data_IF_947013540694
#
_entry.id   IF_947013540694
#
_cell.length_a   1.000
_cell.length_b   1.000
_cell.length_c   1.000
_cell.angle_alpha   90.00
_cell.angle_beta   90.00
_cell.angle_gamma   90.00
#
_symmetry.space_group_name_H-M   'P 1'
#
loop_
_entity.id
_entity.type
_entity.pdbx_description
1 polymer ?
#
# COMPACT_ATOMS: atom_id res chain seq x y z
N UNK A 1 -37.39 19.61 -10.94
CA UNK A 1 -39.02 20.32 -10.76
C UNK A 1 -39.57 19.31 -10.39
N UNK A 2 -40.05 19.87 -8.76
CA UNK A 2 -41.07 18.94 -8.40
C UNK A 2 -41.10 20.29 -6.74
N UNK A 3 -42.37 21.71 -7.13
CA UNK A 3 -42.22 22.02 -5.61
C UNK A 3 -43.29 21.13 -4.56
N UNK A 4 -43.46 21.53 -3.61
CA UNK A 4 -44.07 21.83 -2.46
C UNK A 4 -43.57 22.85 -1.25
N UNK A 5 -44.08 24.41 -1.18
CA UNK A 5 -44.09 24.83 0.27
C UNK A 5 -45.12 24.05 1.15
N UNK A 6 -45.02 24.58 2.53
CA UNK A 6 -45.81 25.54 3.43
C UNK A 6 -45.57 26.30 4.18
N UNK A 7 -46.21 27.64 4.93
CA UNK A 7 -46.05 28.43 5.65
C UNK A 7 -46.37 28.21 7.37
N UNK A 8 -46.19 28.79 8.08
CA UNK A 8 -46.94 29.60 8.81
C UNK A 8 -45.93 30.68 9.63
N UNK A 9 -46.96 32.24 9.97
CA UNK A 9 -46.67 33.44 10.11
C UNK A 9 -47.06 34.10 11.15
N UNK A 10 -46.15 34.55 12.30
CA UNK A 10 -46.33 35.57 12.80
C UNK A 10 -47.64 36.13 13.87
N UNK A 11 -47.07 36.38 14.99
CA UNK A 11 -47.36 37.28 16.19
C UNK A 11 -48.90 38.16 16.31
N UNK A 12 -48.65 38.75 17.92
CA UNK A 12 -49.89 39.75 18.05
C UNK A 12 -49.97 39.63 19.69
N UNK A 13 -50.24 40.71 20.98
CA UNK A 13 -49.44 41.81 20.76
C UNK A 13 -49.29 41.83 22.32
N UNK A 14 -48.54 43.24 23.09
CA UNK A 14 -48.28 43.56 24.13
C UNK A 14 -49.38 44.48 24.83
N UNK A 15 -49.86 44.22 26.20
CA UNK A 15 -49.84 45.60 27.25
C UNK A 15 -49.81 45.25 28.46
N UNK A 16 -49.59 46.53 28.99
CA UNK A 16 -49.23 47.44 30.28
C UNK A 16 -50.74 47.89 30.99
N UNK A 17 -51.08 47.78 32.27
CA UNK A 17 -51.36 48.56 33.08
C UNK A 17 -51.88 48.32 34.49
N UNK A 18 -51.47 49.88 35.34
CA UNK A 18 -50.89 49.92 36.80
C UNK A 18 -52.08 51.01 37.00
N UNK A 19 -52.81 50.49 38.38
CA UNK A 19 -53.65 51.77 39.13
C UNK A 19 -53.45 51.46 40.69
N UNK A 20 -53.32 52.37 41.53
CA UNK A 20 -53.02 51.99 43.16
C UNK A 20 -54.74 52.48 43.73
N UNK A 21 -54.59 51.84 44.35
CA UNK A 21 -55.59 52.34 46.09
C UNK A 21 -55.28 52.28 47.57
N UNK A 22 -55.16 53.32 48.31
CA UNK A 22 -54.50 52.84 49.43
C UNK A 22 -55.77 52.22 50.47
N UNK A 23 -54.77 51.90 51.91
CA UNK A 23 -55.78 51.80 53.32
C UNK A 23 -54.53 51.42 54.06
N UNK A 24 -54.41 52.09 55.38
CA UNK A 24 -53.58 52.02 56.49
C UNK A 24 -54.47 51.68 57.93
N UNK A 25 -53.76 51.56 58.68
CA UNK A 25 -53.22 51.73 60.16
C UNK A 25 -51.90 51.27 60.90
N UNK A 26 -51.23 52.35 61.62
CA UNK A 26 -50.88 52.12 62.84
C UNK A 26 -49.83 50.83 63.31
N UNK A 27 -49.26 51.71 64.09
CA UNK A 27 -48.00 51.81 64.81
C UNK A 27 -47.46 50.53 66.26
N UNK A 28 -46.65 49.77 66.30
CA UNK A 28 -46.37 49.82 67.86
C UNK A 28 -45.43 48.73 68.21
N UNK A 29 -44.50 48.32 68.60
CA UNK A 29 -43.96 47.29 69.56
C UNK A 29 -42.77 46.85 69.01
N UNK A 30 -41.51 47.18 69.14
CA UNK A 30 -40.18 46.23 68.95
C UNK A 30 -39.98 45.27 69.77
N UNK A 31 -39.77 43.82 69.33
CA UNK A 31 -39.60 42.84 70.19
C UNK A 31 -37.91 42.64 69.30
N UNK A 32 -36.91 42.30 70.01
CA UNK A 32 -35.91 41.79 69.79
C UNK A 32 -36.08 40.49 68.73
N UNK A 33 -35.70 40.28 67.96
CA UNK A 33 -35.84 39.25 66.45
C UNK A 33 -34.49 39.07 66.93
N UNK A 34 -34.06 37.82 67.17
CA UNK A 34 -33.10 36.76 66.64
C UNK A 34 -32.91 36.71 65.73
N UNK A 35 -31.67 37.48 64.67
CA UNK A 35 -31.32 37.25 63.25
C UNK A 35 -32.22 35.69 63.13
N UNK A 36 -32.47 35.20 61.78
CA UNK A 36 -32.31 34.20 60.82
C UNK A 36 -31.35 33.91 60.70
N UNK A 37 -30.82 32.59 61.00
CA UNK A 37 -30.12 31.61 59.85
C UNK A 37 -30.23 31.97 58.82
N UNK A 38 -29.16 32.16 57.79
CA UNK A 38 -29.22 31.98 56.31
C UNK A 38 -29.09 30.44 55.81
N UNK A 39 -30.14 30.09 56.36
CA UNK A 39 -30.46 28.98 55.55
C UNK A 39 -29.73 29.02 54.39
N UNK A 40 -28.12 28.13 54.12
CA UNK A 40 -27.98 28.35 52.71
C UNK A 40 -28.31 27.58 52.31
N UNK A 41 -29.06 28.00 50.80
CA UNK A 41 -29.96 26.73 50.10
C UNK A 41 -29.02 26.17 49.06
N UNK A 42 -28.91 24.68 49.31
CA UNK A 42 -27.95 23.90 48.92
C UNK A 42 -28.10 24.24 47.20
N UNK A 43 -26.81 24.82 46.66
CA UNK A 43 -27.47 25.19 45.60
C UNK A 43 -27.29 23.62 44.62
N UNK A 44 -28.04 23.29 44.15
CA UNK A 44 -28.64 21.40 43.24
C UNK A 44 -27.26 21.73 42.26
N UNK A 45 -26.42 20.36 42.54
CA UNK A 45 -25.10 20.37 42.01
C UNK A 45 -24.99 19.75 40.66
N UNK A 46 -24.96 19.94 39.65
CA UNK A 46 -24.98 19.51 38.34
C UNK A 46 -24.08 19.65 37.54
N UNK A 47 -23.34 18.60 37.07
CA UNK A 47 -22.35 18.44 36.16
C UNK A 47 -22.40 19.37 34.75
N UNK A 48 -21.38 20.27 34.83
CA UNK A 48 -21.01 21.36 33.80
C UNK A 48 -20.55 21.11 32.49
N UNK A 49 -19.14 20.39 32.68
CA UNK A 49 -18.03 20.51 31.23
C UNK A 49 -17.18 19.69 32.34
N UNK A 50 -16.09 19.38 31.19
CA UNK A 50 -14.55 19.02 31.81
C UNK A 50 -13.34 20.08 31.73
N UNK A 51 -12.13 19.98 32.09
CA UNK A 51 -11.07 20.57 32.18
C UNK A 51 -9.99 19.85 32.36
N UNK A 52 -8.98 20.25 31.05
CA UNK A 52 -7.16 19.29 31.35
C UNK A 52 -6.63 20.76 32.62
N UNK A 53 -6.69 19.65 33.47
CA UNK A 53 -5.64 21.25 34.46
C UNK A 53 -5.16 20.69 34.41
N UNK A 54 -3.62 19.65 33.86
CA UNK A 54 -2.46 19.28 33.16
C UNK A 54 -2.30 18.41 32.49
N UNK A 55 -1.11 18.74 31.41
CA UNK A 55 -1.26 18.06 29.92
C UNK A 55 -0.39 17.13 30.58
N UNK A 56 -0.38 16.04 29.33
CA UNK A 56 0.39 14.96 29.45
C UNK A 56 2.33 15.43 29.74
N UNK A 57 2.69 14.53 30.29
CA UNK A 57 3.93 14.31 30.41
C UNK A 57 5.10 14.58 29.21
N UNK A 58 4.13 14.08 28.31
CA UNK A 58 5.01 14.58 26.49
C UNK A 58 3.92 14.95 25.75
N UNK A 59 4.28 16.01 25.10
CA UNK A 59 3.11 15.98 23.92
C UNK A 59 3.82 16.32 22.66
N UNK A 60 5.26 15.54 22.33
CA UNK A 60 5.98 15.24 21.59
C UNK A 60 6.33 14.15 20.96
N UNK A 61 6.39 13.45 19.89
CA UNK A 61 6.56 12.05 19.58
C UNK A 61 7.09 12.19 18.34
N UNK A 62 7.52 10.83 18.15
CA UNK A 62 8.60 10.56 16.96
C UNK A 62 7.08 10.04 15.39
N UNK A 63 7.41 10.44 14.48
CA UNK A 63 6.53 9.77 13.89
C UNK A 63 6.84 8.23 13.70
N UNK A 64 5.03 7.91 13.77
CA UNK A 64 4.64 6.31 13.50
C UNK A 64 5.17 5.99 15.34
N UNK A 65 5.44 6.48 16.37
CA UNK A 65 5.67 6.66 18.14
C UNK A 65 3.44 6.40 17.89
N UNK A 66 3.50 5.73 19.47
CA UNK A 66 2.44 5.94 19.79
C UNK A 66 2.00 6.76 20.95
N UNK A 67 1.41 7.70 21.24
CA UNK A 67 1.57 8.92 21.89
C UNK A 67 1.12 8.20 23.48
N UNK A 68 2.10 8.11 24.24
CA UNK A 68 1.93 8.26 25.95
C UNK A 68 0.96 9.76 26.23
N UNK A 69 0.28 9.39 26.83
CA UNK A 69 -0.84 10.56 27.87
C UNK A 69 -0.73 10.36 29.16
N UNK A 70 0.21 9.78 30.16
CA UNK A 70 0.70 9.56 31.24
C UNK A 70 0.74 10.97 31.68
N UNK A 71 0.58 11.13 32.78
CA UNK A 71 0.76 12.54 34.11
C UNK A 71 -0.69 12.99 33.76
N UNK A 72 -1.20 13.17 32.32
CA UNK A 72 -2.86 13.89 32.19
C UNK A 72 -3.30 13.81 33.79
N UNK A 73 -4.17 15.51 33.80
CA UNK A 73 -5.11 15.60 34.73
C UNK A 73 -6.38 16.04 34.34
N UNK A 74 -7.62 15.99 34.73
CA UNK A 74 -8.18 16.74 33.83
C UNK A 74 -9.66 16.00 34.90
N UNK A 75 -10.54 17.14 35.25
CA UNK A 75 -11.69 18.02 36.42
C UNK A 75 -13.02 17.91 35.60
N UNK A 76 -14.16 17.55 36.44
CA UNK A 76 -15.28 17.62 35.98
C UNK A 76 -15.11 18.88 37.25
N UNK A 77 -16.34 19.98 36.20
CA UNK A 77 -16.71 21.12 36.67
C UNK A 77 -18.34 21.59 36.75
N UNK A 78 -18.93 21.86 38.25
CA UNK A 78 -19.91 21.67 38.87
C UNK A 78 -20.78 23.08 39.07
N UNK A 79 -21.73 23.43 38.69
CA UNK A 79 -22.76 24.46 38.86
C UNK A 79 -22.30 25.18 40.12
N UNK A 80 -21.88 24.48 41.19
CA UNK A 80 -21.14 25.26 42.86
C UNK A 80 -19.91 25.50 42.32
N UNK A 81 -19.34 25.74 41.07
CA UNK A 81 -18.17 26.04 41.30
C UNK A 81 -17.23 24.93 41.59
N UNK A 82 -16.91 23.67 42.27
CA UNK A 82 -16.54 23.20 42.59
C UNK A 82 -15.80 22.44 41.42
N UNK A 83 -14.79 21.40 41.65
CA UNK A 83 -14.57 20.63 40.77
C UNK A 83 -13.37 19.04 41.27
N UNK A 84 -14.52 18.46 40.45
CA UNK A 84 -13.57 16.94 41.06
C UNK A 84 -12.77 15.98 39.90
N UNK A 85 -11.26 15.84 40.67
CA UNK A 85 -10.59 15.32 39.42
C UNK A 85 -11.16 13.54 39.18
N UNK A 86 -11.00 13.25 37.66
CA UNK A 86 -11.41 12.10 37.33
C UNK A 86 -10.34 11.01 36.60
N UNK A 87 -10.46 10.07 36.74
CA UNK A 87 -9.47 9.25 35.65
C UNK A 87 -10.51 8.39 34.52
N UNK A 88 -11.63 8.59 34.99
CA UNK A 88 -12.58 7.87 34.10
C UNK A 88 -12.78 8.81 32.60
N UNK A 89 -11.28 9.03 31.92
CA UNK A 89 -11.70 9.76 30.38
C UNK A 89 -11.11 8.46 29.76
N UNK A 90 -11.49 9.24 27.83
CA UNK A 90 -10.91 8.20 26.74
C UNK A 90 -9.85 9.34 26.57
N UNK A 91 -9.03 9.20 25.46
CA UNK A 91 -7.66 10.18 24.59
C UNK A 91 -8.00 9.74 23.18
N UNK A 92 -8.27 10.61 22.28
CA UNK A 92 -8.34 10.06 20.91
C UNK A 92 -7.41 11.05 19.85
N UNK A 93 -6.79 10.25 19.00
CA UNK A 93 -6.32 10.79 17.69
C UNK A 93 -6.08 10.58 16.77
N UNK A 94 -7.48 10.90 15.79
CA UNK A 94 -8.51 10.32 14.80
C UNK A 94 -7.28 10.99 13.59
N UNK A 95 -6.51 11.88 13.38
CA UNK A 95 -6.72 12.06 11.92
C UNK A 95 -4.89 12.18 11.59
N UNK A 96 -3.67 12.05 12.45
CA UNK A 96 -2.65 11.90 12.08
C UNK A 96 -1.80 11.25 13.01
N UNK A 97 -1.34 9.78 12.66
CA UNK A 97 -0.19 9.32 13.37
C UNK A 97 0.49 9.42 12.36
N UNK A 98 0.45 9.38 10.79
CA UNK A 98 1.24 8.86 9.69
C UNK A 98 1.91 10.18 9.03
N UNK A 99 2.13 11.44 9.83
CA UNK A 99 2.35 12.90 9.08
C UNK A 99 3.17 13.71 10.28
N UNK A 100 4.44 14.08 9.98
CA UNK A 100 4.98 15.12 10.92
C UNK A 100 3.92 16.20 11.05
N UNK A 101 3.94 17.18 12.24
CA UNK A 101 3.19 18.13 12.57
C UNK A 101 2.57 18.56 13.54
N UNK A 102 1.33 19.36 13.71
CA UNK A 102 1.14 19.48 14.84
C UNK A 102 -0.44 18.72 14.50
N UNK A 103 -1.09 18.36 15.76
CA UNK A 103 -2.66 17.93 15.51
C UNK A 103 -3.28 17.79 17.40
N UNK A 104 -4.54 17.90 16.84
CA UNK A 104 -5.53 17.69 18.30
C UNK A 104 -5.74 16.53 18.81
N UNK A 105 -5.19 16.25 19.88
CA UNK A 105 -5.61 15.15 20.92
C UNK A 105 -7.34 15.53 21.27
N UNK A 106 -8.15 14.48 21.31
CA UNK A 106 -9.34 14.80 22.23
C UNK A 106 -9.48 13.82 23.12
N UNK A 107 -9.59 14.22 24.56
CA UNK A 107 -10.32 14.06 25.54
C UNK A 107 -11.76 14.08 25.90
N UNK A 108 -12.19 12.79 25.90
CA UNK A 108 -13.45 12.59 25.99
C UNK A 108 -13.96 12.33 27.54
N UNK A 109 -14.80 12.75 28.10
CA UNK A 109 -15.61 12.15 29.44
C UNK A 109 -16.87 12.91 29.28
N UNK A 110 -18.11 11.78 29.94
CA UNK A 110 -19.69 12.16 30.02
C UNK A 110 -19.83 12.95 28.93
N UNK A 111 -19.86 12.31 27.70
CA UNK A 111 -20.00 13.30 26.19
C UNK A 111 -20.06 14.84 26.26
N UNK A 112 -18.59 15.19 27.17
CA UNK A 112 -17.72 16.26 26.82
C UNK A 112 -16.73 16.32 26.12
N UNK A 113 -15.91 17.15 25.25
CA UNK A 113 -14.54 16.84 24.55
C UNK A 113 -13.90 18.30 24.98
N UNK A 114 -12.38 17.48 25.17
CA UNK A 114 -11.45 19.02 25.08
C UNK A 114 -10.70 18.56 24.23
N UNK A 115 -9.71 19.85 23.82
CA UNK A 115 -9.04 18.82 23.03
C UNK A 115 -7.30 19.38 23.28
N UNK A 116 -5.92 19.39 22.84
CA UNK A 116 -4.98 19.85 23.62
C UNK A 116 -4.23 19.40 22.36
N UNK A 117 -2.59 19.88 22.10
CA UNK A 117 -2.08 19.60 20.78
C UNK A 117 -0.98 18.77 21.16
N UNK A 118 -0.70 17.87 20.19
CA UNK A 118 0.64 17.20 20.40
C UNK A 118 1.90 17.08 18.76
N UNK A 119 2.40 17.34 18.98
CA UNK A 119 3.96 17.30 17.24
C UNK A 119 4.19 15.53 17.39
N UNK A 120 4.10 15.90 16.10
CA UNK A 120 4.74 14.30 15.47
C UNK A 120 6.12 14.93 14.91
N UNK A 121 7.47 14.49 15.49
CA UNK A 121 8.49 15.47 14.56
C UNK A 121 9.37 14.22 14.47
N UNK A 122 10.86 14.33 14.26
CA UNK A 122 11.97 13.81 13.91
C UNK A 122 12.06 12.90 13.06
N UNK A 123 12.70 11.47 13.37
CA UNK A 123 12.82 10.22 12.51
C UNK A 123 11.97 9.56 13.06
N UNK A 124 11.64 8.64 11.81
CA UNK A 124 10.27 7.70 12.21
C UNK A 124 10.92 6.71 13.04
N UNK A 125 10.02 6.22 14.11
CA UNK A 125 10.19 5.35 15.67
C UNK A 125 10.59 3.96 15.28
N UNK A 126 11.76 3.38 15.75
CA UNK A 126 12.22 2.28 15.33
C UNK A 126 12.11 1.10 15.20
N UNK A 127 11.49 0.91 14.06
CA UNK A 127 10.81 -0.57 13.80
C UNK A 127 11.52 -1.77 13.56
N UNK A 128 13.13 -1.74 13.51
CA UNK A 128 14.28 -2.62 13.30
C UNK A 128 14.56 -3.18 11.45
N UNK A 129 13.58 -2.66 11.01
CA UNK A 129 14.03 -2.10 9.52
C UNK A 129 14.71 -0.96 8.67
N UNK A 130 15.31 -0.99 7.79
CA UNK A 130 15.73 0.13 6.89
C UNK A 130 14.16 1.14 6.59
N UNK A 131 15.15 2.51 6.82
CA UNK A 131 13.64 3.53 6.21
C UNK A 131 14.20 4.16 5.22
N UNK A 132 13.27 4.29 4.12
CA UNK A 132 13.19 5.00 3.13
C UNK A 132 12.49 6.47 3.59
N UNK A 133 13.30 7.59 3.58
CA UNK A 133 12.84 8.88 3.53
C UNK A 133 13.31 9.64 1.97
N UNK A 134 11.77 9.69 1.93
CA UNK A 134 11.89 10.82 -0.01
C UNK A 134 11.17 11.68 0.28
N UNK A 135 11.66 12.74 -0.44
CA UNK A 135 10.89 13.94 -0.60
C UNK A 135 10.97 14.59 -1.77
N UNK A 136 9.58 14.27 -2.54
CA UNK A 136 9.75 15.01 -4.03
C UNK A 136 9.88 16.22 -3.97
N UNK A 137 10.13 17.16 -4.97
CA UNK A 137 10.51 18.16 -5.40
C UNK A 137 9.43 19.00 -5.24
N UNK A 138 9.47 20.13 -4.34
CA UNK A 138 8.17 20.91 -3.76
C UNK A 138 7.35 20.47 -3.49
N UNK A 139 7.23 19.12 -2.71
CA UNK A 139 6.33 17.92 -2.02
C UNK A 139 5.14 17.77 -2.81
N UNK A 140 5.62 17.70 -4.58
CA UNK A 140 5.10 16.85 -5.50
C UNK A 140 3.93 15.82 -5.45
N UNK A 141 2.34 15.94 -5.45
CA UNK A 141 1.84 14.78 -5.25
C UNK A 141 1.89 13.66 -6.43
N UNK A 142 2.56 12.20 -6.49
CA UNK A 142 2.47 11.29 -7.66
C UNK A 142 1.15 10.59 -7.89
N UNK A 143 1.02 11.27 -8.66
CA UNK A 143 -0.73 10.84 -9.48
C UNK A 143 -0.75 10.28 -10.79
N UNK A 144 0.89 9.99 -11.18
CA UNK A 144 0.82 9.25 -12.66
C UNK A 144 1.45 8.10 -12.18
N UNK A 145 1.63 7.12 -13.84
CA UNK A 145 2.24 6.15 -13.97
C UNK A 145 3.32 6.36 -14.57
N UNK A 146 3.03 7.61 -15.55
CA UNK A 146 4.08 7.67 -16.31
C UNK A 146 4.92 8.86 -16.34
N UNK A 147 4.29 9.86 -15.74
CA UNK A 147 5.45 11.18 -15.44
C UNK A 147 6.49 11.23 -14.15
N UNK A 148 7.26 10.44 -14.74
CA UNK A 148 8.32 11.17 -13.39
C UNK A 148 8.30 12.72 -12.35
N UNK A 149 8.29 12.04 -11.03
CA UNK A 149 8.83 13.35 -10.24
C UNK A 149 9.93 13.07 -9.96
N UNK A 150 10.80 14.30 -9.90
CA UNK A 150 12.05 14.44 -9.36
C UNK A 150 12.24 14.22 -7.43
N UNK A 151 12.78 13.87 -7.27
CA UNK A 151 13.08 13.30 -5.36
C UNK A 151 14.66 13.17 -5.23
N UNK A 152 14.78 13.48 -3.53
CA UNK A 152 15.90 13.07 -2.82
C UNK A 152 15.49 12.06 -2.37
N UNK A 153 15.88 10.65 -1.94
CA UNK A 153 15.74 9.56 -0.68
C UNK A 153 17.21 9.38 -0.17
N UNK A 154 16.54 9.55 1.05
CA UNK A 154 17.61 9.39 2.21
C UNK A 154 17.35 7.90 2.68
N UNK A 155 18.21 6.88 2.88
CA UNK A 155 18.39 4.99 3.36
C UNK A 155 18.90 5.39 4.58
N UNK A 156 18.36 4.83 5.79
CA UNK A 156 18.66 4.75 6.91
C UNK A 156 18.58 3.31 7.55
N UNK A 157 19.85 3.11 7.84
CA UNK A 157 19.69 1.79 8.37
C UNK A 157 20.25 1.47 10.00
N UNK A 158 20.18 0.41 10.64
CA UNK A 158 20.45 0.78 12.40
C UNK A 158 21.72 0.57 12.16
N UNK A 159 23.20 1.55 12.61
CA UNK A 159 24.27 1.28 12.44
C UNK A 159 25.13 1.29 11.74
N UNK A 160 24.36 2.41 10.54
CA UNK A 160 25.09 2.78 9.51
C UNK A 160 25.24 4.28 8.70
N UNK A 161 25.74 4.85 8.38
CA UNK A 161 25.35 6.55 8.12
C UNK A 161 24.39 6.39 7.13
N UNK A 162 23.51 7.39 6.87
CA UNK A 162 22.87 7.50 5.93
C UNK A 162 22.88 7.76 4.23
N UNK A 163 22.42 7.19 3.86
CA UNK A 163 22.86 6.91 2.39
C UNK A 163 21.89 7.98 1.59
N UNK A 164 22.39 9.25 1.37
CA UNK A 164 21.15 10.38 0.73
C UNK A 164 21.72 10.10 -1.43
N UNK A 165 20.80 9.80 -2.14
CA UNK A 165 20.41 9.11 -3.11
C UNK A 165 19.59 10.40 -3.87
N UNK A 166 19.95 11.22 -5.60
CA UNK A 166 18.61 12.03 -6.73
C UNK A 166 17.99 10.99 -6.89
N UNK A 167 17.07 10.63 -7.43
CA UNK A 167 16.24 9.87 -7.75
C UNK A 167 15.04 10.32 -8.38
N UNK A 168 13.88 9.99 -9.27
CA UNK A 168 12.90 10.20 -9.86
C UNK A 168 12.05 9.19 -9.72
N UNK A 169 10.78 9.46 -9.37
CA UNK A 169 9.61 8.32 -8.51
C UNK A 169 8.02 8.73 -8.89
N UNK A 170 7.92 7.89 -9.65
CA UNK A 170 6.51 7.77 -10.49
C UNK A 170 5.40 6.85 -9.88
N UNK A 171 4.59 6.81 -9.84
CA UNK A 171 3.49 5.38 -9.65
C UNK A 171 3.40 3.85 -10.56
N UNK A 172 3.47 3.01 -10.39
CA UNK A 172 3.60 1.35 -10.51
C UNK A 172 1.96 0.97 -10.47
N UNK A 173 2.00 -0.24 -11.35
CA UNK A 173 1.29 -1.03 -11.73
C UNK A 173 -0.13 -1.27 -12.41
N UNK A 174 -0.87 -2.11 -11.87
CA UNK A 174 -2.32 -1.76 -12.90
C UNK A 174 -3.39 -1.71 -12.11
N UNK A 175 -4.09 -2.93 -11.36
CA UNK A 175 -5.03 -3.40 -10.52
C UNK A 175 -4.21 -2.19 -9.16
N UNK A 176 -3.09 -2.93 -9.13
CA UNK A 176 -2.74 -2.11 -7.87
C UNK A 176 -2.68 -0.13 -7.50
N UNK A 177 -3.17 0.39 -8.57
CA UNK A 177 -2.78 1.95 -8.75
C UNK A 177 -4.20 2.18 -8.39
N UNK A 178 -4.85 1.66 -8.65
CA UNK A 178 -6.49 1.89 -7.89
C UNK A 178 -6.36 1.92 -6.31
N UNK A 179 -5.47 1.00 -5.64
CA UNK A 179 -6.07 0.47 -4.25
C UNK A 179 -5.31 1.92 -3.54
N UNK A 180 -6.02 2.32 -2.12
CA UNK A 180 -5.20 3.37 -1.05
C UNK A 180 -3.61 3.21 -0.99
N UNK A 181 -3.04 2.55 -0.48
CA UNK A 181 -1.49 2.43 -0.91
C UNK A 181 -0.88 2.17 -2.17
N UNK A 182 -0.31 3.14 -2.73
CA UNK A 182 -0.09 3.12 -4.00
C UNK A 182 1.83 2.26 -4.19
N UNK A 183 1.51 1.67 -5.32
CA UNK A 183 3.72 1.08 -5.33
C UNK A 183 4.18 2.02 -6.08
N UNK A 184 5.10 2.08 -6.21
CA UNK A 184 6.13 2.96 -6.97
C UNK A 184 7.60 2.59 -7.65
N UNK A 185 7.67 3.13 -8.85
CA UNK A 185 8.49 2.65 -9.46
C UNK A 185 9.62 4.11 -9.34
N UNK A 186 11.04 3.89 -8.69
CA UNK A 186 12.23 4.86 -8.16
C UNK A 186 13.13 4.67 -9.59
N UNK A 187 13.61 5.47 -10.37
CA UNK A 187 14.93 5.80 -11.21
C UNK A 187 15.89 6.70 -10.65
N UNK A 188 16.67 6.42 -10.20
CA UNK A 188 18.07 6.94 -9.83
C UNK A 188 18.29 7.49 -10.22
N UNK A 189 19.31 8.47 -10.51
CA UNK A 189 20.09 9.31 -11.38
C UNK A 189 21.44 8.52 -11.42
N UNK A 190 21.98 7.66 -10.89
CA UNK A 190 22.99 7.10 -11.07
C UNK A 190 23.00 6.13 -10.50
N UNK A 191 23.65 4.86 -10.95
CA UNK A 191 23.81 3.10 -10.44
C UNK A 191 24.07 3.67 -8.80
N UNK A 192 23.67 2.94 -7.95
CA UNK A 192 24.10 2.51 -6.62
C UNK A 192 23.21 1.31 -6.16
N UNK A 193 24.05 0.41 -5.21
CA UNK A 193 23.88 -0.58 -4.73
C UNK A 193 22.89 0.03 -3.31
N UNK A 194 21.69 -0.67 -3.11
CA UNK A 194 20.86 -0.12 -2.01
C UNK A 194 20.61 -1.65 -0.88
N UNK A 195 20.46 -1.35 0.24
CA UNK A 195 20.64 -2.45 1.25
C UNK A 195 21.51 -3.97 0.89
N UNK A 196 22.16 -3.63 0.60
CA UNK A 196 22.99 -4.77 0.04
C UNK A 196 23.13 -5.60 -1.70
N UNK A 197 21.98 -4.80 -2.17
CA UNK A 197 21.65 -5.83 -3.65
C UNK A 197 22.55 -4.83 -4.40
N UNK A 198 22.36 -5.76 -5.89
CA UNK A 198 23.43 -5.13 -7.10
C UNK A 198 23.05 -3.75 -7.39
N UNK A 199 24.05 -3.09 -7.57
CA UNK A 199 23.68 -1.83 -7.86
C UNK A 199 23.18 -1.27 -9.67
N UNK A 200 22.02 -0.93 -9.53
CA UNK A 200 21.10 0.06 -10.56
C UNK A 200 20.75 0.96 -10.17
N UNK A 201 20.15 1.65 -11.59
CA UNK A 201 19.17 2.64 -11.58
C UNK A 201 17.92 2.60 -11.13
N UNK A 202 17.32 1.75 -11.14
CA UNK A 202 15.77 0.69 -11.69
C UNK A 202 15.38 0.54 -10.41
N UNK A 203 14.32 0.90 -9.47
CA UNK A 203 13.87 -0.46 -8.23
C UNK A 203 12.41 0.17 -8.00
N UNK A 204 11.34 -1.19 -7.52
CA UNK A 204 10.42 -1.26 -7.31
C UNK A 204 10.02 -1.17 -5.32
N UNK A 205 9.04 -0.09 -4.98
CA UNK A 205 8.56 -0.54 -4.45
C UNK A 205 7.24 -0.72 -4.01
N UNK A 206 7.23 -2.15 -3.97
CA UNK A 206 5.76 -2.72 -3.89
C UNK A 206 4.87 -2.55 -2.26
N UNK A 207 4.20 -2.15 -2.44
CA UNK A 207 2.81 -2.11 -1.20
C UNK A 207 2.35 -2.77 -0.64
N UNK A 208 2.48 -4.20 -1.23
CA UNK A 208 1.33 -5.67 -1.32
C UNK A 208 0.45 -5.45 -0.39
N UNK A 209 -0.52 -4.47 -1.31
CA UNK A 209 -1.48 -3.93 -0.06
C UNK A 209 -2.69 -4.95 -0.02
N UNK A 210 -2.72 -5.93 -1.09
CA UNK A 210 -3.66 -7.23 -0.76
C UNK A 210 -3.25 -8.22 -0.13
N UNK A 211 -1.89 -8.42 0.05
CA UNK A 211 -1.13 -8.87 1.11
C UNK A 211 -1.48 -8.91 2.54
N UNK A 212 -2.19 -9.79 3.35
CA UNK A 212 -2.51 -9.31 4.82
C UNK A 212 -1.32 -9.78 5.58
N UNK A 213 -0.62 -10.34 4.97
CA UNK A 213 0.84 -10.92 5.81
C UNK A 213 2.37 -9.86 5.04
N UNK A 214 2.10 -9.16 4.25
CA UNK A 214 3.26 -8.68 2.96
C UNK A 214 4.19 -9.45 3.17
N UNK A 215 4.18 -10.89 3.05
CA UNK A 215 5.06 -11.65 3.36
C UNK A 215 5.41 -12.48 1.95
N UNK A 216 4.37 -12.59 1.25
CA UNK A 216 3.65 -13.42 -0.20
C UNK A 216 4.93 -13.57 -0.91
N UNK A 217 5.15 -12.23 -1.45
CA UNK A 217 6.02 -11.66 -2.64
C UNK A 217 7.36 -12.27 -1.95
N UNK A 218 7.96 -12.09 -0.96
CA UNK A 218 9.22 -12.27 -0.31
C UNK A 218 9.32 -13.84 -0.34
N UNK A 219 8.64 -14.62 0.04
CA UNK A 219 8.83 -15.97 0.24
C UNK A 219 8.68 -16.35 -1.27
N UNK A 220 7.92 -16.27 -2.14
CA UNK A 220 7.72 -16.13 -3.67
C UNK A 220 9.79 -16.22 -3.88
N UNK A 221 9.97 -15.08 -3.85
CA UNK A 221 11.27 -14.45 -4.62
C UNK A 221 12.54 -15.56 -3.68
N UNK A 222 12.14 -15.68 -2.42
CA UNK A 222 13.45 -16.81 -1.34
C UNK A 222 13.12 -18.11 -2.02
N UNK A 223 12.14 -18.77 -2.83
CA UNK A 223 11.66 -20.30 -3.01
C UNK A 223 12.28 -20.22 -4.35
N UNK A 224 11.97 -19.19 -5.60
CA UNK A 224 12.87 -18.77 -6.23
C UNK A 224 14.44 -19.09 -6.89
N UNK A 225 14.63 -18.32 -5.63
CA UNK A 225 16.00 -18.78 -5.38
C UNK A 225 16.78 -19.85 -5.07
N UNK A 226 16.10 -20.27 -3.90
CA UNK A 226 16.47 -21.85 -3.56
C UNK A 226 16.16 -23.25 -4.69
N UNK A 227 14.92 -22.76 -5.93
CA UNK A 227 14.76 -23.85 -6.51
C UNK A 227 15.73 -23.70 -7.91
N UNK A 228 16.70 -22.76 -7.99
CA UNK A 228 17.35 -22.12 -8.96
C UNK A 228 16.92 -22.34 -10.24
N UNK A 229 15.81 -20.86 -10.29
CA UNK A 229 15.89 -19.68 -11.11
C UNK A 229 17.42 -19.44 -12.10
N UNK A 230 17.21 -19.05 -13.41
CA UNK A 230 18.10 -18.62 -13.82
C UNK A 230 18.56 -17.11 -13.50
N UNK A 231 17.50 -16.24 -13.15
CA UNK A 231 17.51 -14.78 -12.20
C UNK A 231 16.55 -15.26 -11.49
N UNK A 232 16.67 -14.20 -10.20
CA UNK A 232 15.59 -13.69 -8.75
C UNK A 232 15.50 -12.77 -8.77
N UNK A 233 14.45 -11.74 -8.38
CA UNK A 233 14.78 -10.22 -7.98
C UNK A 233 15.12 -10.29 -6.40
N UNK A 234 16.39 -9.80 -6.01
CA UNK A 234 16.61 -9.38 -4.51
C UNK A 234 15.68 -8.41 -4.18
N UNK A 235 15.57 -8.88 -2.71
CA UNK A 235 14.40 -7.08 -2.07
C UNK A 235 14.69 -7.93 -0.76
N UNK A 236 14.38 -6.19 0.04
CA UNK A 236 14.07 -5.86 1.62
C UNK A 236 12.95 -5.59 1.71
N UNK A 237 12.20 -5.62 2.66
CA UNK A 237 11.38 -5.09 3.78
C UNK A 237 11.84 -3.89 3.98
N UNK A 238 10.96 -2.19 3.99
CA UNK A 238 11.68 -1.28 4.46
C UNK A 238 10.57 -0.27 4.63
N UNK A 239 10.65 0.44 6.05
CA UNK A 239 9.92 1.52 6.03
C UNK A 239 9.91 2.30 5.12
N UNK A 240 8.37 3.46 4.62
CA UNK A 240 8.88 4.51 3.32
C UNK A 240 7.84 5.60 4.32
N UNK A 241 8.72 6.80 4.22
CA UNK A 241 8.56 8.31 4.53
C UNK A 241 8.52 9.00 3.29
N UNK A 242 7.45 9.41 2.98
CA UNK A 242 7.16 10.07 1.58
C UNK A 242 6.86 11.35 2.03
N UNK A 243 7.03 12.60 1.83
CA UNK A 243 6.80 13.96 1.84
C UNK A 243 6.71 14.10 3.11
N UNK A 244 7.46 13.55 4.48
CA UNK A 244 7.19 13.87 5.84
C UNK A 244 6.03 12.71 6.21
N UNK A 245 5.43 12.01 5.65
CA UNK A 245 3.79 11.34 5.58
C UNK A 245 4.50 9.96 5.60
N UNK A 246 4.56 9.44 6.58
CA UNK A 246 5.01 7.37 7.12
C UNK A 246 3.78 6.53 6.37
N UNK A 247 4.06 6.26 4.86
CA UNK A 247 3.38 5.08 4.10
C UNK A 247 3.18 3.48 4.70
N UNK A 248 3.88 3.63 5.63
CA UNK A 248 4.08 1.75 6.43
C UNK A 248 5.07 1.20 5.58
N UNK A 249 4.88 0.08 5.91
CA UNK A 249 6.06 -1.19 5.35
C UNK A 249 5.61 -1.38 3.47
N UNK A 250 6.73 -1.00 2.95
CA UNK A 250 7.10 -2.02 1.51
C UNK A 250 8.14 -2.91 1.52
N UNK A 251 8.15 -3.84 0.31
CA UNK A 251 8.96 -4.23 -0.27
C UNK A 251 9.73 -3.57 -1.71
N UNK A 252 11.09 -3.51 -1.40
CA UNK A 252 11.93 -3.16 -2.02
C UNK A 252 12.73 -3.90 -2.98
N UNK A 253 12.51 -4.16 -4.35
CA UNK A 253 12.62 -4.83 -5.08
C UNK A 253 13.31 -4.41 -6.35
N UNK A 254 14.44 -5.45 -6.82
CA UNK A 254 15.31 -5.33 -8.30
C UNK A 254 14.02 -5.41 -9.02
N UNK A 255 13.89 -4.15 -10.04
CA UNK A 255 13.55 -4.43 -11.11
C UNK A 255 13.58 -5.38 -12.50
N UNK A 256 13.10 -5.95 -12.45
CA UNK A 256 13.10 -7.23 -13.91
C UNK A 256 13.94 -6.50 -14.90
N UNK A 257 14.64 -6.35 -15.67
CA UNK A 257 15.45 -6.32 -16.24
C UNK A 257 17.21 -6.49 -17.10
N UNK A 258 16.72 -6.38 -18.49
CA UNK A 258 18.41 -6.76 -18.92
C UNK A 258 19.31 -6.10 -18.27
N UNK A 259 20.28 -6.94 -17.44
CA UNK A 259 21.47 -6.24 -17.40
C UNK A 259 22.27 -7.26 -16.64
N UNK A 260 24.03 -7.46 -16.60
CA UNK A 260 24.85 -8.35 -16.69
C UNK A 260 24.67 -8.86 -14.65
N UNK A 261 24.55 -8.08 -14.34
CA UNK A 261 23.99 -8.67 -12.68
C UNK A 261 22.32 -8.71 -12.20
N UNK A 262 21.32 -8.50 -13.28
CA UNK A 262 20.11 -9.22 -13.47
C UNK A 262 19.74 -10.23 -14.33
N UNK A 263 18.45 -9.90 -15.31
CA UNK A 263 18.58 -10.57 -16.81
C UNK A 263 19.47 -10.76 -17.45
N UNK A 264 20.35 -11.64 -17.12
CA UNK A 264 21.94 -11.85 -17.98
C UNK A 264 21.91 -11.91 -19.40
N UNK A 265 20.64 -11.87 -20.44
CA UNK A 265 20.76 -11.85 -21.80
C UNK A 265 21.55 -11.08 -22.68
N UNK A 266 21.88 -11.26 -23.79
CA UNK A 266 22.37 -10.60 -24.82
C UNK A 266 21.68 -9.50 -25.30
N UNK A 267 22.43 -8.25 -25.48
CA UNK A 267 21.80 -7.46 -25.91
C UNK A 267 20.63 -7.04 -27.10
N UNK A 268 20.81 -7.59 -28.02
CA UNK A 268 19.70 -7.95 -29.19
C UNK A 268 18.46 -8.93 -28.51
N UNK A 269 18.76 -9.94 -27.39
CA UNK A 269 18.31 -10.82 -26.94
C UNK A 269 16.87 -10.27 -26.27
N UNK A 270 15.47 -11.36 -26.22
CA UNK A 270 14.24 -10.93 -25.81
C UNK A 270 14.12 -11.16 -24.25
N UNK A 271 13.57 -9.73 -23.70
CA UNK A 271 12.72 -10.54 -22.62
C UNK A 271 11.39 -10.01 -22.50
N UNK A 272 10.29 -10.66 -22.54
CA UNK A 272 9.00 -10.62 -22.59
C UNK A 272 8.58 -10.74 -21.84
N UNK A 273 6.87 -10.39 -21.70
CA UNK A 273 6.07 -11.03 -20.65
C UNK A 273 4.56 -11.23 -21.32
N UNK A 274 4.30 -12.06 -20.52
CA UNK A 274 2.42 -12.54 -21.33
C UNK A 274 1.92 -12.04 -19.75
N UNK A 275 1.04 -11.70 -19.90
CA UNK A 275 0.10 -10.35 -19.00
C UNK A 275 -1.68 -10.19 -19.51
N UNK A 276 -2.79 -10.10 -18.88
CA UNK A 276 -3.61 -9.60 -18.94
C UNK A 276 -4.27 -8.03 -19.01
N UNK A 277 -2.75 -7.27 -19.50
CA UNK A 277 -2.95 -5.73 -19.62
C UNK A 277 -1.90 -5.37 -20.55
N UNK A 278 -1.44 -6.31 -21.42
CA UNK A 278 -0.24 -5.64 -22.47
C UNK A 278 -0.59 -4.77 -23.48
N UNK A 279 -1.91 -4.53 -23.71
CA UNK A 279 -2.73 -3.58 -24.60
C UNK A 279 -2.14 -2.16 -24.25
N UNK A 280 -1.78 -2.16 -22.41
CA UNK A 280 -0.70 -0.86 -22.15
C UNK A 280 0.60 -0.34 -22.63
N UNK A 281 1.04 -1.58 -22.90
CA UNK A 281 2.87 -1.38 -22.88
C UNK A 281 2.65 -0.74 -24.37
N UNK A 282 3.84 -0.21 -24.79
CA UNK A 282 4.07 0.44 -26.53
C UNK A 282 4.41 -0.21 -27.23
N UNK A 283 4.63 -1.48 -27.08
CA UNK A 283 4.54 -2.44 -28.44
C UNK A 283 4.13 -3.58 -27.91
N UNK A 284 3.31 -4.61 -28.35
CA UNK A 284 2.79 -5.67 -28.11
C UNK A 284 2.35 -6.65 -28.88
N UNK A 285 2.10 -8.18 -28.85
CA UNK A 285 1.79 -8.77 -30.30
C UNK A 285 0.34 -9.55 -29.25
N UNK A 286 -0.71 -10.24 -30.33
CA UNK A 286 -1.13 -11.78 -30.06
C UNK A 286 -0.78 -12.45 -30.06
N UNK A 287 -0.76 -13.90 -29.91
CA UNK A 287 -0.24 -15.42 -30.43
C UNK A 287 -1.33 -16.23 -31.45
N UNK A 288 -1.11 -16.42 -31.94
CA UNK A 288 -2.60 -18.07 -32.46
C UNK A 288 -3.48 -18.47 -31.61
N UNK A 289 -2.93 -18.83 -30.52
CA UNK A 289 -3.69 -19.10 -29.19
C UNK A 289 -4.27 -17.86 -28.59
N UNK A 290 -4.41 -16.73 -28.99
CA UNK A 290 -4.89 -15.29 -28.55
C UNK A 290 -4.37 -15.25 -26.72
N UNK A 291 -2.86 -15.28 -26.28
CA UNK A 291 -1.91 -14.74 -25.56
C UNK A 291 -1.56 -13.55 -26.13
N UNK A 292 -1.61 -12.57 -25.42
CA UNK A 292 -1.48 -11.05 -25.27
C UNK A 292 0.31 -11.43 -24.71
N UNK A 293 1.55 -10.34 -25.50
CA UNK A 293 2.80 -10.43 -25.03
C UNK A 293 2.91 -8.75 -25.19
N UNK A 294 4.07 -8.72 -24.55
CA UNK A 294 4.69 -7.77 -24.34
C UNK A 294 6.24 -7.42 -24.65
N UNK A 295 6.93 -6.60 -24.51
CA UNK A 295 8.35 -6.66 -24.81
C UNK A 295 9.45 -5.69 -23.54
N UNK A 296 9.89 -6.03 -22.86
CA UNK A 296 11.11 -5.62 -21.74
C UNK A 296 12.34 -5.43 -22.19
N UNK A 297 12.55 -6.34 -23.19
CA UNK A 297 14.17 -6.24 -23.68
C UNK A 297 13.70 -6.84 -25.46
N UNK A 298 14.25 -6.27 -26.49
CA UNK A 298 14.76 -4.63 -26.45
C UNK A 298 13.87 -4.22 -26.11
N UNK A 299 14.04 -2.48 -25.90
CA UNK A 299 13.53 -1.10 -24.93
C UNK A 299 12.18 -0.97 -26.27
N UNK A 300 10.76 -1.13 -26.12
CA UNK A 300 9.84 -1.01 -26.87
C UNK A 300 9.55 0.49 -27.64
N UNK A 301 10.20 1.23 -26.92
CA UNK A 301 9.99 2.79 -27.25
C UNK A 301 11.14 2.82 -28.15
N UNK A 302 12.50 2.62 -27.66
CA UNK A 302 14.06 3.12 -28.09
C UNK A 302 14.56 2.40 -29.07
N UNK A 303 14.48 0.82 -28.86
CA UNK A 303 15.91 -0.43 -29.25
C UNK A 303 15.04 -1.22 -30.32
N UNK A 304 13.53 -1.45 -29.94
CA UNK A 304 12.74 -2.47 -30.67
C UNK A 304 12.22 -2.35 -32.48
N UNK A 305 13.42 -3.36 -33.20
CA UNK A 305 12.68 -2.87 -34.88
C UNK A 305 11.62 -4.10 -34.65
N UNK A 306 10.73 -3.89 -36.24
CA UNK A 306 9.49 -4.16 -36.47
C UNK A 306 10.07 -5.55 -36.88
N UNK A 307 11.19 -5.89 -37.47
CA UNK A 307 12.16 -7.01 -37.46
C UNK A 307 11.99 -8.00 -36.47
N UNK A 308 12.32 -7.69 -35.51
CA UNK A 308 12.61 -8.47 -34.04
C UNK A 308 11.33 -8.71 -33.34
N UNK A 309 10.21 -7.71 -33.31
CA UNK A 309 8.92 -7.56 -33.26
C UNK A 309 7.96 -8.73 -34.00
N UNK A 310 8.32 -8.97 -35.76
CA UNK A 310 7.57 -9.80 -36.15
C UNK A 310 8.18 -11.35 -35.75
N UNK A 311 9.57 -11.18 -35.80
CA UNK A 311 10.14 -12.56 -35.15
C UNK A 311 9.74 -13.00 -34.21
N UNK A 312 9.49 -12.32 -32.82
CA UNK A 312 9.02 -13.13 -31.49
C UNK A 312 7.61 -13.50 -31.95
N UNK A 313 6.78 -12.50 -32.44
CA UNK A 313 5.38 -13.51 -32.85
C UNK A 313 5.36 -14.08 -33.40
N UNK A 314 6.31 -14.66 -35.00
CA UNK A 314 5.91 -15.61 -35.84
C UNK A 314 7.05 -17.01 -34.85
N UNK A 315 7.90 -16.81 -33.98
CA UNK A 315 8.79 -18.02 -33.10
C UNK A 315 7.23 -18.25 -32.38
N UNK A 316 6.58 -17.43 -31.41
CA UNK A 316 5.61 -18.01 -30.80
C UNK A 316 4.20 -18.89 -31.63
N UNK A 317 3.98 -17.95 -32.82
CA UNK A 317 2.90 -18.62 -33.66
C UNK A 317 3.63 -19.97 -34.04
N UNK A 318 4.67 -20.43 -34.74
CA UNK A 318 5.21 -21.55 -35.02
C UNK A 318 5.70 -22.52 -33.56
N UNK A 319 5.83 -21.95 -32.95
CA UNK A 319 5.94 -23.18 -31.50
C UNK A 319 4.24 -23.63 -30.73
N UNK A 320 3.57 -22.33 -31.24
CA UNK A 320 1.89 -22.62 -31.19
C UNK A 320 1.40 -23.53 -32.02
N UNK A 321 1.76 -23.52 -33.22
CA UNK A 321 1.39 -24.39 -34.40
C UNK A 321 1.92 -25.76 -33.78
N UNK A 322 3.14 -26.03 -34.04
CA UNK A 322 3.83 -27.38 -33.12
C UNK A 322 3.54 -27.81 -32.32
N UNK A 323 2.75 -27.13 -30.98
CA UNK A 323 2.27 -27.34 -29.93
C UNK A 323 0.51 -28.08 -30.73
N UNK A 324 0.26 -27.80 -31.42
CA UNK A 324 -1.16 -28.40 -31.94
C UNK A 324 -0.92 -29.47 -32.94
N UNK A 325 0.08 -30.03 -33.91
CA UNK A 325 0.64 -30.82 -34.45
C UNK A 325 0.57 -32.23 -33.93
N UNK A 326 0.06 -32.93 -35.11
CA UNK A 326 0.69 -34.49 -34.78
C UNK A 326 1.90 -34.98 -34.35
N UNK A 327 3.12 -34.30 -34.49
CA UNK A 327 4.12 -34.02 -34.31
C UNK A 327 4.68 -33.74 -33.24
N UNK A 328 3.39 -33.22 -32.21
CA UNK A 328 3.87 -31.92 -31.15
C UNK A 328 5.28 -32.10 -30.44
N UNK A 329 5.12 -33.69 -30.09
CA UNK A 329 6.42 -34.13 -28.75
C UNK A 329 7.44 -34.32 -29.58
N UNK A 330 7.72 -34.32 -30.27
CA UNK A 330 8.64 -34.95 -31.39
C UNK A 330 9.95 -34.46 -30.68
N UNK A 331 11.15 -35.02 -30.53
CA UNK A 331 12.17 -34.60 -29.96
C UNK A 331 13.13 -33.28 -30.84
N UNK A 332 13.19 -33.45 -31.89
CA UNK A 332 13.80 -33.14 -32.84
C UNK A 332 13.13 -31.40 -33.44
N UNK A 333 11.70 -31.67 -33.97
CA UNK A 333 10.49 -31.14 -34.41
C UNK A 333 9.49 -30.31 -33.89
N UNK A 334 9.28 -30.95 -32.60
CA UNK A 334 8.19 -30.87 -31.98
C UNK A 334 8.59 -29.70 -30.73
N UNK A 335 8.17 -29.48 -29.70
CA UNK A 335 7.90 -28.70 -28.70
C UNK A 335 9.49 -28.36 -27.66
N UNK A 336 10.20 -29.44 -27.90
CA UNK A 336 11.74 -29.17 -27.37
C UNK A 336 12.57 -28.55 -28.33
N UNK A 337 12.39 -28.67 -29.38
CA UNK A 337 13.37 -27.37 -30.39
C UNK A 337 12.91 -26.21 -29.95
N UNK A 338 12.02 -25.82 -29.66
CA UNK A 338 11.73 -23.94 -29.17
C UNK A 338 11.58 -23.61 -27.80
N UNK A 339 11.39 -24.44 -26.68
CA UNK A 339 11.64 -24.15 -24.97
C UNK A 339 12.95 -25.05 -24.30
N UNK A 340 12.91 -24.51 -23.19
CA UNK A 340 14.05 -24.80 -22.15
C UNK A 340 12.62 -25.48 -21.77
N UNK A 341 12.91 -26.92 -22.01
CA UNK A 341 11.77 -27.92 -21.08
C UNK A 341 11.62 -28.01 -19.32
N UNK A 342 12.76 -27.85 -19.00
CA UNK A 342 13.57 -27.85 -17.58
C UNK A 342 13.04 -26.65 -16.86
N UNK A 343 12.89 -25.78 -17.86
CA UNK A 343 12.44 -24.22 -17.13
C UNK A 343 10.91 -24.42 -16.85
N UNK A 344 10.69 -24.54 -17.87
CA UNK A 344 8.78 -24.87 -18.14
C UNK A 344 8.42 -25.82 -16.77
N UNK A 345 8.80 -26.62 -16.99
CA UNK A 345 8.54 -27.66 -15.45
C UNK A 345 9.23 -26.95 -14.13
N UNK A 346 9.76 -26.66 -14.05
CA UNK A 346 10.87 -25.58 -13.39
C UNK A 346 9.34 -24.37 -12.56
N UNK A 347 9.51 -23.55 -13.69
CA UNK A 347 8.36 -22.69 -13.28
C UNK A 347 6.52 -23.39 -13.10
N UNK A 348 6.62 -24.28 -13.68
CA UNK A 348 5.55 -25.11 -13.24
C UNK A 348 4.89 -25.44 -11.74
N UNK A 349 6.24 -26.36 -11.32
CA UNK A 349 6.71 -26.71 -10.25
C UNK A 349 6.24 -25.56 -9.17
N UNK A 350 7.01 -24.48 -9.48
CA UNK A 350 7.00 -23.55 -8.31
C UNK A 350 5.98 -22.68 -8.45
N UNK A 351 5.27 -22.47 -9.49
CA UNK A 351 3.78 -21.80 -9.84
C UNK A 351 2.26 -22.62 -9.23
N UNK A 352 2.79 -24.11 -8.84
CA UNK A 352 1.60 -25.16 -8.19
C UNK A 352 2.30 -25.18 -6.85
N UNK A 353 3.44 -25.18 -6.09
CA UNK A 353 3.85 -25.21 -4.55
C UNK A 353 3.07 -24.04 -4.24
N UNK A 354 2.96 -22.51 -4.90
CA UNK A 354 2.66 -21.77 -4.21
C UNK A 354 1.34 -21.11 -4.58
N UNK A 355 0.37 -22.12 -5.04
CA UNK A 355 -0.86 -22.51 -5.61
C UNK A 355 -1.47 -20.46 -6.31
N UNK A 356 -0.12 -20.09 -7.35
CA UNK A 356 -0.48 -18.27 -7.69
C UNK A 356 -1.50 -17.61 -8.35
N UNK A 357 -2.40 -17.35 -8.33
CA UNK A 357 -3.90 -17.52 -9.17
C UNK A 357 -3.69 -16.27 -9.83
N UNK A 358 -2.99 -15.20 -10.10
CA UNK A 358 -2.67 -14.55 -11.16
C UNK A 358 -1.32 -14.75 -11.72
N UNK A 359 -1.17 -15.20 -12.44
CA UNK A 359 0.22 -15.71 -13.17
C UNK A 359 0.95 -15.00 -14.37
N UNK A 360 1.61 -14.00 -14.15
CA UNK A 360 2.56 -13.06 -15.31
C UNK A 360 3.62 -14.17 -15.62
N UNK A 361 3.78 -13.91 -16.94
CA UNK A 361 5.05 -14.77 -17.06
C UNK A 361 5.84 -14.50 -17.89
N UNK A 362 7.15 -13.96 -17.08
CA UNK A 362 8.46 -13.29 -17.95
C UNK A 362 8.84 -14.68 -18.46
N UNK A 363 9.22 -14.65 -19.82
CA UNK A 363 10.67 -15.40 -20.40
C UNK A 363 11.45 -14.63 -21.10
N UNK A 364 12.73 -15.37 -21.32
CA UNK A 364 13.99 -14.99 -22.43
C UNK A 364 13.96 -15.29 -23.77
N UNK A 365 14.82 -15.13 -24.85
CA UNK A 365 15.25 -15.86 -25.62
C UNK A 365 16.45 -15.28 -26.13
N UNK A 366 17.74 -15.84 -26.21
CA UNK A 366 18.98 -15.21 -26.53
C UNK A 366 19.12 -14.52 -27.92
N UNK A 367 19.00 -14.90 -29.22
CA UNK A 367 18.83 -14.27 -29.98
C UNK A 367 17.67 -15.18 -31.13
N UNK A 368 17.81 -14.45 -32.49
CA UNK A 368 16.79 -14.65 -33.76
C UNK A 368 16.96 -16.00 -34.34
N UNK A 369 17.72 -16.93 -33.32
CA UNK A 369 18.07 -18.09 -34.41
C UNK A 369 17.99 -19.30 -33.25
N UNK A 370 18.86 -20.43 -32.87
CA UNK A 370 18.74 -21.29 -32.45
C UNK A 370 18.46 -21.30 -30.92
N UNK A 371 18.50 -20.42 -30.16
CA UNK A 371 17.84 -20.20 -29.10
C UNK A 371 16.57 -20.66 -28.49
N UNK A 372 16.40 -21.25 -27.37
CA UNK A 372 14.93 -21.91 -26.77
C UNK A 372 14.44 -20.55 -26.03
N UNK A 373 13.65 -20.48 -25.56
CA UNK A 373 12.49 -20.14 -25.05
C UNK A 373 12.95 -20.40 -23.08
N UNK A 374 13.35 -19.40 -22.38
CA UNK A 374 13.23 -20.12 -21.16
C UNK A 374 12.56 -19.29 -20.52
N UNK A 375 11.65 -20.17 -19.37
CA UNK A 375 10.19 -19.48 -18.36
C UNK A 375 11.26 -18.51 -17.27
N UNK A 376 11.11 -17.55 -17.14
CA UNK A 376 11.05 -16.56 -15.65
C UNK A 376 11.97 -15.23 -16.08
N UNK A 377 12.28 -14.35 -15.38
CA UNK A 377 12.05 -14.44 -14.09
C UNK A 377 10.95 -14.37 -13.42
N UNK A 378 10.81 -15.08 -12.09
CA UNK A 378 9.36 -14.70 -11.38
C UNK A 378 8.52 -13.47 -10.93
N UNK A 379 7.88 -13.09 -10.72
CA UNK A 379 7.05 -12.02 -10.11
C UNK A 379 5.51 -11.72 -10.16
N UNK A 380 4.96 -10.78 -9.65
CA UNK A 380 3.58 -10.83 -9.09
C UNK A 380 3.24 -12.42 -8.53
N UNK A 381 3.40 -12.23 -6.56
CA UNK A 381 2.96 -13.10 -5.80
C UNK A 381 2.53 -12.95 -4.82
N UNK A 382 1.30 -11.81 -4.69
CA UNK A 382 0.62 -11.49 -3.72
C UNK A 382 -0.63 -12.19 -3.10
N UNK A 383 -1.08 -12.53 -5.00
CA UNK A 383 -2.41 -13.60 -5.31
C UNK A 383 -1.93 -14.79 -5.24
N UNK A 384 -1.19 -15.89 -4.22
CA UNK A 384 -0.71 -16.92 -3.83
C UNK A 384 -0.62 -17.56 -2.27
N UNK A 385 -0.79 -18.35 -2.19
CA UNK A 385 -0.03 -19.21 -0.53
C UNK A 385 -1.74 -19.07 -0.26
N UNK A 386 -3.31 -19.62 -0.59
CA UNK A 386 -4.01 -19.59 -0.04
C UNK A 386 -5.27 -18.17 -0.14
N UNK A 387 -4.44 -17.17 -0.30
CA UNK A 387 -5.18 -15.95 -0.88
C UNK A 387 -5.69 -15.51 -2.66
N UNK A 388 -6.69 -14.97 -3.05
CA UNK A 388 -7.21 -15.06 -4.29
C UNK A 388 -8.89 -14.57 -4.13
N UNK A 389 -8.99 -14.47 -5.36
CA UNK A 389 -10.26 -14.39 -5.63
C UNK A 389 -11.30 -15.59 -5.86
N UNK A 390 -12.16 -15.93 -4.37
CA UNK A 390 -13.03 -17.17 -4.14
C UNK A 390 -13.86 -17.09 -3.23
N UNK A 391 -15.03 -17.79 -3.32
CA UNK A 391 -16.27 -17.05 -2.30
C UNK A 391 -16.49 -19.19 -2.44
N UNK A 392 -15.62 -20.15 -2.44
CA UNK A 392 -15.55 -21.56 -2.65
C UNK A 392 -14.85 -22.24 -1.33
N UNK A 393 -14.82 -23.18 -0.69
CA UNK A 393 -14.41 -23.99 0.01
C UNK A 393 -12.78 -24.16 0.13
N UNK A 394 -12.32 -23.87 1.24
CA UNK A 394 -10.89 -23.72 1.63
C UNK A 394 -10.02 -25.04 2.07
N UNK A 395 -9.03 -25.96 2.17
CA UNK A 395 -7.83 -25.03 1.21
C UNK A 395 -8.83 -25.29 -0.39
N UNK A 396 -7.79 -24.60 -1.11
CA UNK A 396 -8.16 -25.44 -2.90
C UNK A 396 -7.11 -26.52 -3.26
N UNK A 397 -7.58 -27.60 -4.17
CA UNK A 397 -6.43 -28.71 -4.54
C UNK A 397 -5.61 -27.49 -5.09
N UNK A 398 -3.99 -28.12 -5.11
CA UNK A 398 -3.00 -27.83 -5.58
C UNK A 398 -3.45 -27.20 -7.01
N UNK A 399 -3.36 -28.61 -7.65
CA UNK A 399 -3.91 -28.43 -8.78
C UNK A 399 -5.12 -27.51 -9.50
N UNK A 400 -5.34 -26.44 -9.02
CA UNK A 400 -6.37 -25.81 -9.68
C UNK A 400 -6.20 -24.30 -10.77
N UNK A 401 -4.78 -23.62 -10.64
CA UNK A 401 -4.74 -23.01 -11.20
C UNK A 401 -3.46 -23.09 -12.62
N UNK A 402 -2.58 -23.52 -12.61
CA UNK A 402 -1.55 -24.03 -13.42
C UNK A 402 -2.07 -25.33 -14.51
N UNK A 403 -2.52 -25.88 -13.97
CA UNK A 403 -3.37 -27.51 -14.41
C UNK A 403 -4.77 -26.48 -14.78
N UNK A 404 -5.43 -25.72 -14.79
CA UNK A 404 -6.41 -25.34 -15.11
C UNK A 404 -6.65 -23.86 -16.27
N UNK A 405 -5.68 -23.48 -15.97
CA UNK A 405 -5.62 -22.01 -16.90
C UNK A 405 -4.73 -22.17 -18.08
N UNK A 406 -4.70 -23.48 -18.67
CA UNK A 406 -4.65 -23.44 -20.20
C UNK A 406 -3.60 -22.94 -20.88
N UNK A 407 -2.62 -22.59 -20.13
CA UNK A 407 -1.33 -22.19 -20.80
C UNK A 407 -0.83 -22.48 -22.09
N UNK A 408 0.10 -23.83 -22.15
CA UNK A 408 0.94 -25.00 -22.40
C UNK A 408 0.70 -26.28 -22.08
N UNK A 409 0.89 -26.02 -20.31
CA UNK A 409 1.16 -27.56 -19.72
C UNK A 409 -0.42 -28.34 -19.61
N UNK A 410 -1.46 -27.84 -20.58
CA UNK A 410 -2.62 -29.03 -21.42
C UNK A 410 -1.85 -29.72 -21.84
N UNK A 411 -1.00 -29.29 -22.90
CA UNK A 411 -0.56 -30.27 -24.18
C UNK A 411 1.01 -30.74 -23.33
N UNK A 412 1.46 -30.10 -23.08
CA UNK A 412 2.86 -30.49 -22.02
C UNK A 412 2.87 -31.76 -21.37
N UNK A 413 1.93 -31.41 -20.08
CA UNK A 413 1.54 -32.69 -19.25
C UNK A 413 0.85 -34.22 -19.83
N UNK A 414 1.02 -34.18 -21.76
CA UNK A 414 0.38 -35.40 -21.81
C UNK A 414 1.83 -36.33 -22.66
N UNK A 415 3.06 -35.75 -22.84
CA UNK A 415 3.96 -36.07 -23.01
C UNK A 415 4.66 -36.81 -21.92
N UNK A 416 5.07 -38.04 -21.59
CA UNK A 416 5.81 -38.73 -20.86
C UNK A 416 6.88 -38.44 -20.61
N UNK A 417 7.85 -38.22 -21.61
CA UNK A 417 9.19 -37.30 -21.63
C UNK A 417 9.09 -36.25 -20.86
N UNK A 418 8.19 -35.01 -20.60
CA UNK A 418 7.59 -33.95 -19.86
C UNK A 418 7.76 -34.19 -18.56
N UNK A 419 6.95 -35.29 -17.96
CA UNK A 419 6.20 -35.63 -17.22
C UNK A 419 7.62 -35.90 -15.86
N UNK A 420 8.94 -36.17 -16.54
CA UNK A 420 9.76 -37.52 -15.80
C UNK A 420 11.03 -36.48 -15.39
#
# INVERSE_FOLDING_TARGET
>A
MKTVQFNLLYSVVVALALVFFFAACEEEGVVEQEKPKEEETEREKFFVDIRITKLPDRTTFRLGEEPDFSGMEVVELYTDGSKKSITDFEVSCSEILLKKGTVKATVTARNKNKTFNITFEGDLAETGLPVLYITTENNAVINSKENYVNATMTIKEKGKEPLKLSTRIRGRGNATWTYPKKPYRLKLDEKSPLLGMNEHKDWVLLANYCDKSLLRTGISLKLSELMGFAWTPDSRFVEVVLNEEYMGNYQLVEQIRRDKKRVNIPKKGYLFERDNYYQQEPRYFVSSRGYGFSFKNPDPEEDLTDEQWCYLRDYMNEFEAVLASDHWNNHETGYPKYIDTRSFALWFIYQNILANIDTNVYMTKDDMGSSKIVMGPVWDFEWSIGIGWYDGPRPRPANYYVWNRDFYFDTLLKDPAFKK
#
